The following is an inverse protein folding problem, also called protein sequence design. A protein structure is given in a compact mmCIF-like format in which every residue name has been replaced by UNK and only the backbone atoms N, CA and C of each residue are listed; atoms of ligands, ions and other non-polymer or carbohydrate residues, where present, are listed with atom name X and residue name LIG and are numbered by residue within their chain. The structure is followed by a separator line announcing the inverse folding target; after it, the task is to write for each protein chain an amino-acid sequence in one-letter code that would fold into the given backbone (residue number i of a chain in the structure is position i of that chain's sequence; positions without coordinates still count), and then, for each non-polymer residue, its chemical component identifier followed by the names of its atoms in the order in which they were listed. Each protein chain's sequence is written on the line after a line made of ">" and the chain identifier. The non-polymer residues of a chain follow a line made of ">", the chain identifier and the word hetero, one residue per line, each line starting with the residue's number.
data_IF_132761777721
#
_entry.id   IF_132761777721
#
_cell.length_a   1.000
_cell.length_b   1.000
_cell.length_c   1.000
_cell.angle_alpha   90.00
_cell.angle_beta   90.00
_cell.angle_gamma   90.00
#
_symmetry.space_group_name_H-M   'P 1'
#
loop_
_entity.id
_entity.type
_entity.pdbx_description
1 polymer ?
#
# COMPACT_ATOMS: atom_id res chain seq x y z
N UNK A 1 -19.81 22.63 5.65
CA UNK A 1 -17.83 22.43 6.02
C UNK A 1 -17.48 21.78 4.86
N UNK A 2 -16.60 22.43 5.14
CA UNK A 2 -15.27 22.49 3.79
C UNK A 2 -15.06 21.17 3.05
N UNK A 3 -15.04 21.51 1.93
CA UNK A 3 -14.73 20.35 0.90
C UNK A 3 -13.44 19.88 1.00
N UNK A 4 -13.40 18.41 1.24
CA UNK A 4 -12.10 17.50 1.47
C UNK A 4 -10.96 17.78 0.22
N UNK A 5 -10.12 19.19 -0.29
CA UNK A 5 -9.38 18.47 -1.73
C UNK A 5 -9.35 17.15 -1.47
N UNK A 6 -9.15 16.58 -2.53
CA UNK A 6 -8.62 15.33 -3.23
C UNK A 6 -7.67 14.84 -1.88
N UNK A 7 -7.98 13.75 -1.13
CA UNK A 7 -7.38 13.28 -0.58
C UNK A 7 -6.57 12.13 -1.26
N UNK A 8 -5.72 12.36 -1.58
CA UNK A 8 -4.78 11.17 -2.86
C UNK A 8 -5.18 9.69 -1.55
N UNK A 9 -5.42 8.93 -2.51
CA UNK A 9 -5.54 7.20 -1.73
C UNK A 9 -4.37 6.98 -0.79
N UNK A 10 -2.99 7.50 -1.06
CA UNK A 10 -1.56 7.17 -0.47
C UNK A 10 -1.85 8.20 0.71
N UNK A 11 -2.94 8.86 0.99
CA UNK A 11 -3.03 9.89 1.96
C UNK A 11 -4.08 9.02 2.86
N UNK A 12 -5.08 8.68 2.52
CA UNK A 12 -5.85 7.74 3.07
C UNK A 12 -5.67 6.37 3.58
N UNK A 13 -4.27 5.86 2.68
CA UNK A 13 -3.97 4.58 3.69
C UNK A 13 -3.19 4.97 4.69
N UNK A 14 -2.43 6.02 4.60
CA UNK A 14 -1.55 6.83 5.62
C UNK A 14 -1.90 6.90 6.52
N UNK A 15 -3.69 7.23 6.41
CA UNK A 15 -4.41 8.23 7.97
C UNK A 15 -4.70 7.10 8.33
N UNK A 16 -5.53 5.41 7.35
CA UNK A 16 -5.92 4.56 8.17
C UNK A 16 -4.83 3.56 9.11
N UNK A 17 -3.22 3.49 8.70
CA UNK A 17 -2.12 2.96 8.96
C UNK A 17 -1.99 3.90 10.27
N UNK A 18 -1.89 4.62 10.32
CA UNK A 18 -2.36 5.81 11.47
C UNK A 18 -2.73 5.65 12.78
N UNK A 19 -3.99 5.61 12.25
CA UNK A 19 -5.21 5.29 13.24
C UNK A 19 -5.23 3.85 13.89
N UNK A 20 -4.35 3.42 13.19
CA UNK A 20 -4.32 1.59 13.78
C UNK A 20 -3.16 0.99 14.33
N UNK A 21 -2.03 1.83 14.27
CA UNK A 21 -0.38 2.18 14.97
C UNK A 21 -0.24 0.84 14.17
N UNK A 22 -0.12 1.11 12.53
CA UNK A 22 0.56 0.30 12.05
C UNK A 22 1.65 1.00 11.24
N UNK A 23 2.83 0.45 11.02
CA UNK A 23 3.86 1.42 10.58
C UNK A 23 3.83 0.60 8.87
N UNK A 24 5.12 1.00 8.38
CA UNK A 24 5.45 0.35 6.83
C UNK A 24 6.94 -0.18 6.85
N UNK A 25 7.18 -1.02 8.57
CA UNK A 25 7.97 -2.01 7.95
C UNK A 25 8.01 -3.27 8.12
N UNK A 26 9.01 -3.58 7.28
CA UNK A 26 8.72 -5.25 6.36
C UNK A 26 8.85 -6.08 7.72
N UNK A 27 8.19 -6.95 8.06
CA UNK A 27 8.08 -7.90 9.19
C UNK A 27 8.86 -9.19 8.17
N UNK A 28 9.66 -10.06 9.22
CA UNK A 28 10.19 -11.53 9.24
C UNK A 28 9.42 -12.27 7.54
N UNK A 29 8.09 -12.09 7.99
CA UNK A 29 6.99 -12.78 6.81
C UNK A 29 7.31 -12.15 5.38
N UNK A 30 7.29 -10.97 5.36
CA UNK A 30 7.16 -9.87 4.18
C UNK A 30 8.18 -9.97 3.80
N UNK A 31 9.76 -9.95 4.25
CA UNK A 31 11.28 -10.50 3.60
C UNK A 31 11.27 -11.80 3.46
N UNK A 32 10.69 -12.73 4.21
CA UNK A 32 10.48 -14.38 3.60
C UNK A 32 9.65 -14.59 1.69
N UNK A 33 8.79 -13.79 1.86
CA UNK A 33 8.19 -13.70 0.63
C UNK A 33 8.95 -13.25 -0.55
N UNK A 34 9.62 -11.65 -0.27
CA UNK A 34 10.91 -11.30 -1.03
C UNK A 34 11.36 -12.30 -1.32
N UNK A 35 11.60 -12.66 -0.49
CA UNK A 35 12.95 -13.90 -0.29
C UNK A 35 12.63 -15.15 -1.72
N UNK A 36 11.23 -15.75 -1.56
CA UNK A 36 11.10 -16.58 -2.04
C UNK A 36 10.70 -16.00 -3.72
N UNK A 37 9.67 -14.90 -3.91
CA UNK A 37 9.57 -14.35 -5.17
C UNK A 37 10.91 -14.14 -5.65
N UNK A 38 11.68 -13.86 -5.38
CA UNK A 38 13.79 -13.92 -5.83
C UNK A 38 13.57 -14.98 -6.66
N UNK A 39 13.90 -16.13 -5.18
CA UNK A 39 14.19 -17.59 -6.13
C UNK A 39 13.30 -17.92 -6.96
N UNK A 40 12.34 -17.65 -7.27
CA UNK A 40 11.15 -18.37 -8.16
C UNK A 40 11.37 -17.15 -9.38
N UNK A 41 12.32 -16.36 -9.29
CA UNK A 41 12.65 -15.51 -10.61
C UNK A 41 12.25 -14.03 -10.71
N UNK A 42 11.27 -14.26 -9.39
CA UNK A 42 10.34 -12.85 -10.07
C UNK A 42 10.69 -11.62 -8.73
N UNK A 43 11.06 -10.17 -9.42
CA UNK A 43 11.60 -9.27 -8.71
C UNK A 43 10.58 -8.47 -8.27
N UNK A 44 9.93 -8.72 -6.74
CA UNK A 44 8.83 -8.09 -6.44
C UNK A 44 9.52 -6.93 -4.89
N UNK A 45 9.33 -5.81 -5.65
CA UNK A 45 9.43 -4.11 -4.52
C UNK A 45 8.30 -3.36 -4.05
N UNK A 46 8.12 -3.55 -3.13
CA UNK A 46 6.80 -2.87 -2.23
C UNK A 46 7.35 -1.39 -2.21
N UNK A 47 6.86 -0.32 -2.76
CA UNK A 47 7.25 1.11 -1.61
C UNK A 47 6.04 1.15 -0.14
N UNK A 48 6.67 2.38 0.36
CA UNK A 48 6.02 2.24 1.49
C UNK A 48 4.51 2.27 2.05
N UNK A 49 3.69 2.64 0.62
CA UNK A 49 1.97 2.66 0.51
C UNK A 49 1.69 1.00 0.37
N UNK A 50 2.42 0.38 -0.32
CA UNK A 50 2.14 -1.30 -0.98
C UNK A 50 2.48 -1.94 1.11
N UNK A 51 3.66 -1.81 1.16
CA UNK A 51 3.96 -2.13 2.65
C UNK A 51 2.77 -2.23 3.25
N UNK A 52 2.86 -0.49 3.82
CA UNK A 52 1.21 -0.68 4.89
C UNK A 52 -0.14 -1.26 4.13
N UNK A 53 -0.30 -1.49 3.29
CA UNK A 53 -1.52 -2.41 2.74
C UNK A 53 -1.13 -3.57 3.26
N UNK A 54 -0.04 -4.31 3.02
CA UNK A 54 0.60 -5.56 3.74
C UNK A 54 0.04 -5.66 4.96
N UNK A 55 0.71 -4.57 5.63
CA UNK A 55 0.80 -4.39 6.93
C UNK A 55 -0.77 -4.46 7.55
N UNK A 56 -1.99 -3.55 6.98
CA UNK A 56 -3.06 -3.57 7.63
C UNK A 56 -3.42 -4.45 7.19
N UNK A 57 -3.65 -5.30 6.09
CA UNK A 57 -3.98 -6.58 5.57
C UNK A 57 -3.80 -7.59 7.05
N UNK A 58 -2.50 -7.63 7.02
CA UNK A 58 -2.19 -8.95 8.10
C UNK A 58 -2.69 -8.84 9.38
N UNK A 59 -2.87 -7.23 10.03
CA UNK A 59 -3.74 -6.73 11.37
C UNK A 59 -4.77 -7.04 11.26
N UNK A 60 -5.82 -7.55 10.21
CA UNK A 60 -6.99 -7.55 9.85
C UNK A 60 -7.45 -6.46 9.91
N UNK A 61 -6.68 -5.12 9.60
CA UNK A 61 -7.45 -3.78 9.55
C UNK A 61 -8.61 -3.83 8.05
N UNK A 62 -8.08 -4.52 7.04
CA UNK A 62 -8.20 -4.39 6.02
C UNK A 62 -9.16 -5.74 5.89
N UNK A 63 -9.99 -6.07 4.91
CA UNK A 63 -10.20 -7.10 4.12
C UNK A 63 -9.64 -7.29 2.76
N UNK A 64 -10.09 -8.58 2.30
CA UNK A 64 -9.44 -8.53 1.02
C UNK A 64 -9.73 -8.05 -0.08
N UNK A 65 -11.46 -7.62 0.16
CA UNK A 65 -11.89 -6.80 -1.55
C UNK A 65 -11.38 -5.43 -1.22
N UNK A 66 -11.40 -4.99 0.42
CA UNK A 66 -10.93 -3.52 0.34
C UNK A 66 -9.56 -3.44 0.03
N UNK A 67 -8.47 -4.19 0.64
CA UNK A 67 -7.10 -4.12 0.13
C UNK A 67 -6.85 -4.31 -1.74
N UNK A 68 -7.43 -5.44 -2.11
CA UNK A 68 -7.58 -5.24 -3.58
C UNK A 68 -8.17 -3.55 -3.79
N UNK A 69 -9.19 -3.05 -4.11
CA UNK A 69 -9.74 -1.97 -3.89
C UNK A 69 -8.85 -0.64 -3.97
N UNK A 70 -8.24 -0.49 -2.64
CA UNK A 70 -7.36 0.67 -2.38
C UNK A 70 -6.13 0.26 -3.14
N UNK A 71 -5.49 -1.00 -3.62
CA UNK A 71 -4.26 -1.12 -4.63
C UNK A 71 -4.60 -0.75 -5.72
N UNK A 72 -5.79 -1.48 -6.84
CA UNK A 72 -6.20 -0.74 -7.33
C UNK A 72 -6.13 0.95 -7.55
N UNK A 73 -6.70 1.57 -6.96
CA UNK A 73 -6.60 2.90 -6.81
C UNK A 73 -5.41 3.72 -6.57
N UNK A 74 -4.56 3.24 -5.75
CA UNK A 74 -3.39 3.54 -5.71
C UNK A 74 -2.23 3.23 -7.15
N UNK A 75 -2.64 2.31 -7.92
CA UNK A 75 -1.79 2.30 -8.87
C UNK A 75 -1.92 2.97 -9.62
N UNK A 76 -3.52 3.32 -10.09
CA UNK A 76 -3.83 4.81 -10.79
C UNK A 76 -3.32 5.96 -10.58
N UNK A 77 -3.24 6.10 -8.75
CA UNK A 77 -2.88 7.51 -9.05
C UNK A 77 -1.29 7.23 -9.16
N UNK A 78 -0.49 6.47 -8.89
CA UNK A 78 0.78 6.28 -9.39
C UNK A 78 0.98 6.82 -11.31
N UNK A 79 -0.27 6.11 -11.79
CA UNK A 79 0.13 6.40 -13.20
C UNK A 79 -0.11 7.62 -13.40
N UNK A 80 -0.85 8.11 -12.57
CA UNK A 80 -1.15 9.64 -12.86
C UNK A 80 -0.07 10.48 -12.94
N UNK A 81 0.37 10.56 -11.79
CA UNK A 81 1.53 11.56 -10.72
C UNK A 81 2.86 11.50 -11.87
N UNK A 82 3.16 10.10 -12.48
CA UNK A 82 3.81 10.04 -13.57
C UNK A 82 3.84 10.81 -14.90
N UNK A 83 2.46 10.20 -14.99
CA UNK A 83 2.15 11.27 -16.12
C UNK A 83 2.36 13.01 -16.01
N UNK A 84 2.49 13.81 -15.28
CA UNK A 84 2.66 14.29 -15.19
C UNK A 84 4.40 14.95 -14.83
N UNK A 85 4.74 13.96 -14.74
CA UNK A 85 6.23 14.68 -14.68
C UNK A 85 7.04 14.48 -15.79
N UNK A 86 6.38 14.26 -17.01
CA UNK A 86 6.96 13.74 -18.57
C UNK A 86 6.61 14.79 -19.34
#
# INVERSE_FOLDING_TARGET
>A
MTPSADVSVASQIRRLARDNKVTAEADGMSRMAVTITRLAGDAVELDGIEQLLVNLKRKGVLSKSQILTLQGRYLQEKRCSEKHSA
#
